data_IF_155287823947
#
_entry.id   IF_155287823947
#
_cell.length_a   1.000
_cell.length_b   1.000
_cell.length_c   1.000
_cell.angle_alpha   90.00
_cell.angle_beta   90.00
_cell.angle_gamma   90.00
#
_symmetry.space_group_name_H-M   'P 1'
#
loop_
_entity.id
_entity.type
_entity.pdbx_description
1 polymer ?
#
# COMPACT_ATOMS: atom_id res chain seq x y z
N UNK A 1 -54.41 33.71 -40.09
CA UNK A 1 -55.16 33.57 -39.10
C UNK A 1 -55.46 31.97 -38.50
N UNK A 2 -53.97 32.38 -37.16
CA UNK A 2 -54.52 31.64 -35.51
C UNK A 2 -54.58 30.25 -35.64
N UNK A 3 -54.03 29.29 -34.41
CA UNK A 3 -53.06 30.29 -33.27
C UNK A 3 -52.64 28.83 -32.65
N UNK A 4 -51.89 28.54 -32.41
CA UNK A 4 -50.96 27.37 -31.20
C UNK A 4 -52.18 27.19 -29.96
N UNK A 5 -51.77 25.74 -29.60
CA UNK A 5 -51.64 25.35 -28.10
C UNK A 5 -51.20 24.66 -27.87
N UNK A 6 -50.17 24.72 -26.86
CA UNK A 6 -49.44 24.06 -25.56
C UNK A 6 -50.08 22.74 -25.22
N UNK A 7 -49.29 21.99 -24.99
CA UNK A 7 -47.74 21.26 -24.30
C UNK A 7 -47.66 19.90 -24.04
N UNK A 8 -46.27 19.86 -23.97
CA UNK A 8 -45.70 19.07 -23.78
C UNK A 8 -45.81 17.65 -23.35
N UNK A 9 -45.30 16.39 -23.54
CA UNK A 9 -45.15 15.25 -22.57
C UNK A 9 -44.35 14.24 -23.15
N UNK A 10 -43.08 14.15 -22.92
CA UNK A 10 -42.13 12.42 -23.23
C UNK A 10 -42.20 11.46 -22.38
N UNK A 11 -42.25 10.53 -23.83
CA UNK A 11 -42.48 8.83 -23.03
C UNK A 11 -42.50 8.04 -23.94
N UNK A 12 -40.81 7.51 -23.93
CA UNK A 12 -40.40 6.40 -23.99
C UNK A 12 -40.34 5.56 -25.47
N UNK A 13 -39.79 5.15 -26.19
CA UNK A 13 -39.44 3.89 -26.64
C UNK A 13 -39.43 2.80 -26.36
N UNK A 14 -40.08 1.69 -26.39
CA UNK A 14 -39.76 0.49 -25.81
C UNK A 14 -39.20 -0.24 -27.15
N UNK A 15 -37.69 -1.54 -26.78
CA UNK A 15 -37.64 -2.03 -27.44
C UNK A 15 -37.77 -3.79 -26.54
N UNK A 16 -38.37 -4.13 -26.97
CA UNK A 16 -38.44 -5.66 -26.55
C UNK A 16 -37.62 -6.75 -27.12
N UNK A 17 -36.23 -6.87 -26.48
CA UNK A 17 -35.83 -7.95 -26.62
C UNK A 17 -34.75 -8.05 -25.07
N UNK A 18 -35.35 -9.65 -24.64
CA UNK A 18 -34.71 -10.43 -23.96
C UNK A 18 -32.98 -9.89 -23.03
N UNK A 19 -33.45 -10.21 -21.44
CA UNK A 19 -32.72 -10.99 -20.51
C UNK A 19 -34.04 -11.57 -19.82
N UNK A 20 -33.93 -13.04 -19.74
CA UNK A 20 -34.10 -13.71 -18.84
C UNK A 20 -34.67 -13.66 -17.52
N UNK A 21 -35.83 -13.25 -16.68
CA UNK A 21 -35.82 -12.83 -15.52
C UNK A 21 -35.30 -13.91 -14.78
N UNK A 22 -34.01 -13.93 -13.90
CA UNK A 22 -33.78 -14.63 -12.68
C UNK A 22 -34.93 -14.35 -11.67
N UNK A 23 -35.80 -15.12 -10.88
CA UNK A 23 -36.74 -14.99 -9.78
C UNK A 23 -36.38 -14.59 -8.92
N UNK A 24 -36.74 -13.82 -8.13
CA UNK A 24 -36.37 -13.18 -6.72
C UNK A 24 -35.94 -14.24 -5.62
N UNK A 25 -36.92 -15.09 -5.56
CA UNK A 25 -35.93 -16.11 -5.27
C UNK A 25 -34.92 -16.90 -4.82
N UNK A 26 -34.80 -17.16 -6.50
CA UNK A 26 -33.49 -17.87 -6.67
C UNK A 26 -32.20 -16.53 -6.42
N UNK A 27 -32.47 -15.33 -6.68
CA UNK A 27 -31.29 -14.20 -6.17
C UNK A 27 -31.19 -14.15 -4.78
N UNK A 28 -32.19 -14.24 -3.54
CA UNK A 28 -31.95 -14.30 -2.58
C UNK A 28 -31.41 -15.56 -2.07
N UNK A 29 -31.56 -16.82 -2.56
CA UNK A 29 -30.80 -18.74 -2.41
C UNK A 29 -29.48 -17.87 -2.59
N UNK A 30 -29.12 -17.21 -3.61
CA UNK A 30 -27.83 -17.12 -4.24
C UNK A 30 -27.39 -16.51 -3.36
N UNK A 31 -27.51 -15.56 -2.81
CA UNK A 31 -27.23 -14.64 -1.69
C UNK A 31 -27.12 -14.91 -0.17
N UNK A 32 -27.94 -16.36 0.33
CA UNK A 32 -28.18 -16.61 0.82
C UNK A 32 -26.58 -17.88 1.46
N UNK A 33 -26.65 -18.64 -0.17
CA UNK A 33 -25.74 -19.26 0.06
C UNK A 33 -24.29 -18.62 0.27
N UNK A 34 -23.95 -17.83 -0.77
CA UNK A 34 -22.79 -17.03 -0.64
C UNK A 34 -22.08 -16.21 0.84
N UNK A 35 -23.12 -15.76 1.33
CA UNK A 35 -23.07 -15.34 2.50
C UNK A 35 -22.13 -16.19 3.98
N UNK A 36 -23.42 -17.52 3.43
CA UNK A 36 -23.02 -18.87 4.41
C UNK A 36 -21.82 -19.63 3.81
N UNK A 37 -21.39 -19.45 2.83
CA UNK A 37 -19.76 -19.78 2.59
C UNK A 37 -18.75 -18.88 2.59
N UNK A 38 -19.33 -17.44 2.79
CA UNK A 38 -18.19 -17.02 3.13
C UNK A 38 -18.28 -16.23 4.83
N UNK A 39 -19.07 -16.62 5.50
CA UNK A 39 -19.21 -17.18 7.04
C UNK A 39 -18.62 -18.60 7.55
N UNK A 40 -18.72 -19.64 6.88
CA UNK A 40 -18.11 -20.89 6.95
C UNK A 40 -16.06 -20.50 7.02
N UNK A 41 -16.02 -19.99 5.46
CA UNK A 41 -14.44 -19.89 5.06
C UNK A 41 -13.89 -18.71 6.48
N UNK A 42 -14.46 -17.74 6.67
CA UNK A 42 -14.02 -17.08 7.73
C UNK A 42 -13.95 -18.01 9.19
N UNK A 43 -14.81 -18.50 9.55
CA UNK A 43 -15.00 -18.99 10.21
C UNK A 43 -13.89 -20.65 10.44
N UNK A 44 -13.39 -21.06 9.74
CA UNK A 44 -12.59 -21.55 9.00
C UNK A 44 -10.97 -21.45 9.41
N UNK A 45 -11.21 -19.97 8.86
CA UNK A 45 -9.55 -19.08 9.20
C UNK A 45 -9.11 -18.75 10.18
N UNK A 46 -10.39 -18.63 11.35
CA UNK A 46 -10.18 -18.07 12.88
C UNK A 46 -10.05 -19.10 13.31
N UNK A 47 -10.31 -20.47 13.16
CA UNK A 47 -10.00 -21.80 13.78
C UNK A 47 -8.63 -22.39 13.58
N UNK A 48 -8.58 -22.27 12.32
CA UNK A 48 -6.95 -22.52 12.21
C UNK A 48 -6.15 -21.75 12.46
N UNK A 49 -6.05 -20.55 12.37
CA UNK A 49 -5.08 -19.13 13.27
C UNK A 49 -5.32 -19.57 14.46
N UNK A 50 -6.50 -19.92 15.67
CA UNK A 50 -5.86 -20.30 16.72
C UNK A 50 -5.10 -21.21 17.51
N UNK A 51 -5.77 -22.38 16.09
CA UNK A 51 -4.66 -23.60 15.87
C UNK A 51 -2.96 -23.67 16.15
N UNK A 52 -2.65 -22.92 15.35
CA UNK A 52 -1.29 -22.34 14.61
C UNK A 52 -1.06 -21.85 15.99
N UNK A 53 -1.53 -20.72 16.69
CA UNK A 53 -0.84 -19.97 18.03
C UNK A 53 -0.90 -20.98 19.25
N UNK A 54 -1.57 -21.57 19.07
CA UNK A 54 -1.46 -23.02 20.31
C UNK A 54 -0.43 -23.70 20.72
N UNK A 55 -0.26 -24.49 18.91
CA UNK A 55 0.91 -25.42 18.37
C UNK A 55 2.12 -24.66 18.79
N UNK A 56 2.05 -22.83 18.46
CA UNK A 56 3.55 -22.30 18.07
C UNK A 56 3.49 -21.57 20.21
N UNK A 57 2.69 -22.07 20.79
CA UNK A 57 3.24 -21.91 22.20
C UNK A 57 3.74 -23.18 23.29
N UNK A 58 3.68 -24.30 22.54
CA UNK A 58 4.74 -25.43 23.30
C UNK A 58 6.29 -25.59 22.42
N UNK A 59 6.62 -24.62 22.28
CA UNK A 59 8.53 -24.59 22.10
C UNK A 59 9.03 -23.45 22.68
N UNK A 60 9.35 -23.32 23.69
CA UNK A 60 10.95 -23.15 24.06
C UNK A 60 11.22 -22.55 25.57
N UNK A 61 12.31 -24.19 25.83
CA UNK A 61 13.57 -23.72 26.57
C UNK A 61 14.59 -24.55 25.95
N UNK A 62 15.47 -23.60 25.40
CA UNK A 62 16.93 -23.48 25.37
C UNK A 62 17.59 -22.26 25.16
N UNK A 63 18.34 -21.69 25.85
CA UNK A 63 19.35 -21.04 25.95
C UNK A 63 19.55 -19.67 25.15
N UNK A 64 20.41 -18.95 25.76
CA UNK A 64 20.55 -17.98 24.90
C UNK A 64 21.38 -17.82 23.68
N UNK A 65 21.46 -17.24 22.51
CA UNK A 65 22.27 -17.20 21.36
C UNK A 65 23.16 -16.64 22.24
N UNK A 66 24.87 -17.37 21.52
CA UNK A 66 26.07 -16.51 21.89
C UNK A 66 26.03 -15.23 21.02
N UNK A 67 26.73 -14.05 20.98
CA UNK A 67 27.29 -13.44 19.79
C UNK A 67 27.87 -14.28 18.64
N UNK A 68 27.21 -14.28 17.08
CA UNK A 68 28.19 -14.62 16.60
C UNK A 68 27.85 -13.14 15.45
N UNK A 69 29.30 -12.36 15.78
CA UNK A 69 28.96 -10.89 14.70
C UNK A 69 29.66 -11.63 13.33
N UNK A 70 29.00 -11.94 12.38
CA UNK A 70 29.07 -12.07 10.71
C UNK A 70 28.24 -10.88 10.46
N UNK A 71 29.14 -9.75 10.13
CA UNK A 71 28.51 -7.89 10.16
C UNK A 71 27.83 -7.94 8.68
N UNK A 72 27.15 -8.88 8.89
CA UNK A 72 25.97 -8.37 7.55
C UNK A 72 25.86 -7.18 7.40
N UNK A 73 26.25 -6.37 6.63
CA UNK A 73 25.76 -5.06 6.42
C UNK A 73 23.98 -4.68 6.87
N UNK A 74 24.05 -3.93 8.02
CA UNK A 74 23.03 -3.87 8.58
C UNK A 74 21.93 -3.10 7.23
N UNK A 75 21.97 -2.09 5.96
CA UNK A 75 21.05 -1.84 4.96
C UNK A 75 20.83 -3.27 4.18
N UNK A 76 21.83 -4.30 4.09
CA UNK A 76 21.44 -5.39 3.33
C UNK A 76 20.40 -6.76 3.58
N UNK A 77 20.28 -6.36 5.69
CA UNK A 77 19.73 -7.16 6.42
C UNK A 77 18.20 -6.66 6.31
N UNK A 78 17.88 -5.00 6.43
CA UNK A 78 16.62 -4.38 6.04
C UNK A 78 16.11 -4.60 4.70
N UNK A 79 17.23 -4.28 3.96
CA UNK A 79 16.84 -4.49 2.28
C UNK A 79 15.80 -6.19 1.94
N UNK A 80 16.99 -6.90 2.46
CA UNK A 80 16.33 -8.64 2.37
C UNK A 80 15.10 -9.21 2.85
N UNK A 81 14.48 -7.77 3.79
CA UNK A 81 13.12 -8.36 3.85
C UNK A 81 11.87 -7.42 2.71
N UNK A 82 12.09 -6.98 2.04
CA UNK A 82 11.60 -6.10 0.86
C UNK A 82 11.31 -6.90 -0.18
N UNK A 83 10.35 -6.33 -0.95
CA UNK A 83 10.24 -7.26 -2.37
C UNK A 83 10.93 -6.80 -3.45
N UNK A 84 12.03 -5.93 -3.05
CA UNK A 84 12.62 -4.93 -4.19
C UNK A 84 14.00 -5.20 -3.63
N UNK A 85 14.76 -5.83 -2.95
CA UNK A 85 16.01 -5.36 -2.26
C UNK A 85 16.76 -4.72 -3.09
N UNK A 86 17.08 -4.64 -4.60
CA UNK A 86 18.08 -4.02 -4.97
C UNK A 86 17.45 -2.71 -5.24
N UNK A 87 16.06 -2.22 -5.59
CA UNK A 87 15.26 -0.80 -5.55
C UNK A 87 15.39 -0.27 -4.08
N UNK A 88 15.52 -1.23 -3.15
CA UNK A 88 15.71 -1.15 -1.59
C UNK A 88 17.45 -0.20 -1.52
N UNK A 89 18.40 -1.22 -2.01
CA UNK A 89 19.69 -0.79 -1.47
C UNK A 89 20.00 0.30 -2.81
N UNK A 90 19.51 0.69 -3.68
CA UNK A 90 19.83 1.82 -4.33
C UNK A 90 18.97 2.99 -4.04
N UNK A 91 18.11 2.96 -3.51
CA UNK A 91 17.24 3.72 -2.61
C UNK A 91 17.93 4.64 -1.29
N UNK A 92 18.16 3.54 -0.73
CA UNK A 92 18.77 4.26 0.53
C UNK A 92 20.32 4.39 0.81
N UNK A 93 20.89 3.51 0.39
CA UNK A 93 22.41 3.76 0.35
C UNK A 93 23.30 4.66 -0.01
N UNK A 94 22.64 5.92 -0.67
CA UNK A 94 23.07 7.40 -0.26
C UNK A 94 22.66 8.45 0.69
N UNK A 95 21.72 7.60 1.10
CA UNK A 95 20.98 8.44 2.13
C UNK A 95 21.32 7.92 3.79
N UNK A 96 22.11 6.97 3.55
CA UNK A 96 22.42 5.96 4.59
C UNK A 96 23.92 6.70 5.35
N UNK A 97 24.26 7.55 5.62
CA UNK A 97 25.46 8.55 5.92
C UNK A 97 25.18 9.26 7.16
N UNK A 98 25.63 8.89 8.46
CA UNK A 98 26.88 7.99 8.65
C UNK A 98 26.02 6.65 9.20
N UNK A 99 26.34 5.24 8.30
CA UNK A 99 25.76 4.15 8.96
C UNK A 99 24.78 4.08 9.96
N UNK A 100 24.11 3.04 9.91
CA UNK A 100 23.48 2.96 11.38
C UNK A 100 22.91 1.45 11.51
N UNK A 101 22.68 0.72 12.60
CA UNK A 101 22.01 -0.40 12.83
C UNK A 101 20.36 -0.43 13.75
N UNK A 102 20.17 0.70 13.76
CA UNK A 102 18.56 1.18 14.22
C UNK A 102 17.63 1.12 12.77
N UNK A 103 16.74 0.32 12.83
CA UNK A 103 15.82 0.06 11.58
C UNK A 103 14.54 0.72 11.95
N UNK A 104 14.39 1.69 12.58
CA UNK A 104 13.22 2.93 12.71
C UNK A 104 14.25 4.04 11.83
N UNK A 105 15.92 4.04 12.17
CA UNK A 105 16.39 5.21 10.55
C UNK A 105 16.46 4.38 9.61
N UNK A 106 15.96 3.67 9.49
CA UNK A 106 16.24 2.66 7.94
C UNK A 106 14.71 3.10 7.53
N UNK A 107 13.92 3.43 8.11
CA UNK A 107 12.36 3.44 8.20
C UNK A 107 12.09 4.78 7.84
N UNK A 108 12.55 5.53 8.31
CA UNK A 108 12.47 7.22 7.90
C UNK A 108 13.11 7.46 6.75
N UNK A 109 14.24 6.76 6.66
CA UNK A 109 15.49 6.72 5.21
C UNK A 109 14.45 6.26 4.27
N UNK A 110 13.31 5.17 4.06
CA UNK A 110 12.32 4.48 2.91
C UNK A 110 11.37 5.47 3.05
N UNK A 111 11.04 6.13 3.91
CA UNK A 111 9.65 7.26 3.63
C UNK A 111 9.98 8.53 3.23
N UNK A 112 11.09 8.91 3.61
CA UNK A 112 11.74 10.54 2.72
C UNK A 112 12.24 10.00 1.47
N UNK A 113 12.96 8.68 1.47
CA UNK A 113 13.23 8.29 -0.08
C UNK A 113 11.61 8.07 -0.99
N UNK A 114 11.13 7.48 -0.56
CA UNK A 114 9.76 7.34 -1.18
C UNK A 114 8.67 8.62 -1.57
N UNK A 115 8.43 9.26 -0.86
CA UNK A 115 8.19 11.24 -0.61
C UNK A 115 8.98 11.85 -1.68
N UNK A 116 10.55 11.45 -1.61
CA UNK A 116 11.18 12.61 -2.95
C UNK A 116 10.93 11.69 -4.08
N UNK A 117 10.65 10.43 -4.25
CA UNK A 117 10.45 9.99 -5.86
C UNK A 117 9.05 10.12 -6.45
N UNK A 118 8.18 10.33 -5.28
CA UNK A 118 6.55 10.85 -5.81
C UNK A 118 6.60 12.46 -6.16
N UNK A 119 7.22 12.83 -5.11
CA UNK A 119 7.19 14.73 -5.46
C UNK A 119 8.14 14.72 -6.65
N UNK A 120 8.55 14.08 -6.59
CA UNK A 120 9.36 13.56 -8.26
C UNK A 120 8.24 14.07 -9.66
N UNK A 121 7.68 12.95 -9.49
CA UNK A 121 6.34 12.52 -10.39
C UNK A 121 5.78 13.63 -11.17
N UNK A 122 5.21 14.62 -10.51
CA UNK A 122 4.65 16.02 -10.98
C UNK A 122 5.24 16.32 -12.27
N UNK A 123 6.66 16.69 -11.69
CA UNK A 123 7.25 17.42 -13.00
C UNK A 123 7.84 16.84 -13.91
N UNK A 124 7.16 15.93 -14.10
CA UNK A 124 7.49 14.78 -15.04
C UNK A 124 6.09 14.28 -15.97
N UNK A 125 5.29 14.93 -15.48
CA UNK A 125 4.23 14.51 -16.37
C UNK A 125 4.16 15.24 -17.59
N UNK A 126 3.57 14.33 -18.64
CA UNK A 126 3.57 14.52 -20.11
C UNK A 126 2.25 15.26 -20.45
N UNK A 127 2.97 16.37 -21.36
CA UNK A 127 1.66 17.94 -21.51
C UNK A 127 0.07 17.12 -21.75
N UNK A 128 -0.73 17.55 -20.69
CA UNK A 128 -1.71 18.27 -20.61
C UNK A 128 -3.13 17.18 -21.47
N UNK A 129 -3.11 15.81 -21.15
CA UNK A 129 -4.18 15.27 -21.39
C UNK A 129 -4.67 14.83 -19.60
N UNK A 130 -5.91 14.50 -19.75
CA UNK A 130 -6.86 14.80 -18.69
C UNK A 130 -6.72 13.57 -17.61
N UNK A 131 -5.81 12.55 -17.64
CA UNK A 131 -5.20 11.61 -16.99
C UNK A 131 -3.76 11.98 -16.51
N UNK A 132 -3.57 12.97 -17.05
CA UNK A 132 -2.18 13.33 -16.39
C UNK A 132 -1.95 14.65 -15.36
N UNK A 133 -3.77 15.07 -15.28
CA UNK A 133 -4.24 15.94 -14.44
C UNK A 133 -4.53 15.59 -12.97
N UNK A 134 -5.46 13.97 -13.53
CA UNK A 134 -6.19 13.48 -12.27
C UNK A 134 -4.71 12.51 -11.48
N UNK A 135 -3.83 12.10 -12.37
CA UNK A 135 -2.97 11.74 -11.78
C UNK A 135 -1.77 12.54 -10.51
N UNK A 136 -1.85 14.27 -11.21
CA UNK A 136 -0.91 15.14 -10.43
C UNK A 136 -2.05 14.64 -8.87
N UNK A 137 -3.16 14.86 -9.07
CA UNK A 137 -3.79 14.94 -7.71
C UNK A 137 -3.67 13.63 -6.98
N UNK A 138 -3.24 12.11 -7.33
CA UNK A 138 -3.34 10.95 -6.76
C UNK A 138 -1.73 11.45 -6.22
N UNK A 139 -1.04 12.10 -6.89
CA UNK A 139 0.58 12.08 -6.41
C UNK A 139 0.65 13.20 -5.04
N UNK A 140 -0.54 14.09 -5.40
CA UNK A 140 -0.89 15.15 -3.98
C UNK A 140 -1.20 14.05 -2.87
N UNK A 141 -2.17 13.13 -2.83
CA UNK A 141 -2.98 12.28 -2.08
C UNK A 141 -1.20 11.45 -1.66
N UNK A 142 -0.81 10.71 -2.48
CA UNK A 142 0.14 9.97 -1.98
C UNK A 142 1.35 10.48 -1.35
N UNK A 143 1.95 11.93 -1.62
CA UNK A 143 2.64 12.63 -1.03
C UNK A 143 2.74 13.02 0.20
N UNK A 144 1.02 13.57 0.63
CA UNK A 144 0.94 13.88 1.73
C UNK A 144 0.24 12.52 2.66
N UNK A 145 0.20 11.57 2.14
CA UNK A 145 0.08 10.15 3.47
C UNK A 145 1.72 9.78 3.71
N UNK A 146 2.53 9.80 2.32
CA UNK A 146 3.52 9.61 2.91
C UNK A 146 4.58 11.05 3.72
N UNK A 147 4.62 12.16 3.97
CA UNK A 147 4.58 12.76 4.54
C UNK A 147 3.80 12.87 6.29
N UNK A 148 2.61 12.59 6.26
CA UNK A 148 1.85 12.30 7.69
C UNK A 148 2.46 10.95 8.49
N UNK A 149 3.12 9.99 7.49
CA UNK A 149 3.81 9.02 7.96
C UNK A 149 5.15 9.26 8.47
N UNK A 150 5.90 9.81 7.73
CA UNK A 150 6.76 10.33 8.24
C UNK A 150 6.97 11.35 9.06
N UNK A 151 5.96 11.92 9.50
CA UNK A 151 5.33 13.16 10.74
C UNK A 151 5.18 11.66 12.01
N UNK A 152 4.62 10.75 11.68
CA UNK A 152 3.95 10.36 12.63
C UNK A 152 5.29 9.58 13.38
N UNK A 153 6.18 9.13 12.97
CA UNK A 153 7.45 8.58 13.41
C UNK A 153 8.29 10.03 13.75
N UNK A 154 8.34 10.95 13.87
CA UNK A 154 9.12 12.12 14.45
C UNK A 154 8.33 12.50 15.55
N UNK A 155 8.84 11.78 17.15
CA UNK A 155 8.38 12.25 17.93
C UNK A 155 9.30 12.46 19.46
N UNK A 156 8.58 13.54 20.36
CA UNK A 156 9.23 13.90 21.09
C UNK A 156 10.09 12.85 22.05
N UNK A 157 11.24 12.97 22.57
CA UNK A 157 12.13 12.25 23.39
C UNK A 157 11.28 11.91 24.41
N UNK A 158 11.03 10.49 24.80
CA UNK A 158 10.32 9.58 25.66
C UNK A 158 8.63 9.14 25.20
N UNK A 159 8.50 9.59 24.21
CA UNK A 159 7.13 8.78 23.47
C UNK A 159 6.75 7.62 23.17
N UNK A 160 6.38 6.72 22.84
CA UNK A 160 6.74 5.37 22.34
C UNK A 160 6.38 5.83 20.55
N UNK A 161 7.26 5.95 19.55
CA UNK A 161 6.55 5.68 18.07
C UNK A 161 6.11 4.85 17.71
N UNK A 162 6.38 3.65 18.08
CA UNK A 162 5.93 2.23 17.18
C UNK A 162 5.27 1.22 18.16
N UNK A 163 3.76 2.08 18.79
CA UNK A 163 2.70 1.51 19.10
C UNK A 163 2.34 0.84 18.72
N UNK A 164 1.21 -0.77 18.58
CA UNK A 164 0.40 -0.67 17.49
C UNK A 164 -0.48 -0.45 16.73
N UNK A 165 -1.24 0.72 17.37
CA UNK A 165 -2.13 1.74 16.66
C UNK A 165 -1.44 2.50 15.43
N UNK A 166 -0.27 3.24 15.91
CA UNK A 166 0.66 4.35 15.25
C UNK A 166 1.47 3.18 13.72
N UNK A 167 1.79 1.83 14.22
CA UNK A 167 1.95 1.09 13.45
C UNK A 167 1.03 0.54 11.94
N UNK A 168 -0.31 0.52 12.51
CA UNK A 168 -1.93 0.72 11.64
C UNK A 168 -1.94 1.99 11.15
N UNK A 169 -2.10 2.80 11.22
CA UNK A 169 -1.93 4.28 10.81
C UNK A 169 -0.74 3.92 9.76
N UNK A 170 0.47 4.30 10.08
CA UNK A 170 1.32 3.80 9.16
C UNK A 170 1.03 2.84 7.91
N UNK A 171 0.88 2.06 8.31
CA UNK A 171 0.47 0.67 7.44
C UNK A 171 -0.51 1.46 6.08
N UNK A 172 -1.93 1.97 6.71
CA UNK A 172 -2.82 2.17 6.21
C UNK A 172 -2.36 3.48 5.30
N UNK A 173 -1.29 4.45 5.50
CA UNK A 173 -1.52 5.98 4.77
C UNK A 173 -0.29 4.99 3.60
N UNK A 174 0.78 4.14 4.07
CA UNK A 174 1.27 3.83 3.28
C UNK A 174 0.69 3.46 2.17
N UNK A 175 -0.10 2.18 2.40
CA UNK A 175 -1.06 1.37 1.19
C UNK A 175 -1.66 2.20 0.60
N UNK A 176 -1.82 3.38 1.05
CA UNK A 176 -3.02 4.32 0.39
C UNK A 176 -2.31 4.95 -0.64
N UNK A 177 -1.08 5.33 -0.38
CA UNK A 177 -0.02 5.87 -1.23
C UNK A 177 0.16 5.03 -2.38
N UNK A 178 0.01 3.43 -2.45
CA UNK A 178 0.56 2.42 -3.68
C UNK A 178 -0.68 2.58 -4.26
N UNK A 179 -1.82 2.62 -3.33
CA UNK A 179 -3.37 2.37 -4.45
C UNK A 179 -3.60 4.04 -4.80
N UNK A 180 -2.85 4.92 -4.86
CA UNK A 180 -2.98 6.08 -5.49
C UNK A 180 -1.73 6.03 -6.83
N UNK A 181 -0.81 5.60 -6.85
CA UNK A 181 -0.12 5.59 -7.72
C UNK A 181 -0.29 4.28 -8.84
N UNK A 182 -0.68 3.27 -8.51
CA UNK A 182 -1.82 1.90 -9.23
C UNK A 182 -2.69 2.54 -9.83
N UNK A 183 -3.86 3.32 -9.62
CA UNK A 183 -4.72 4.04 -9.51
C UNK A 183 -4.55 4.87 -11.15
N UNK A 184 -3.35 5.97 -10.58
CA UNK A 184 -2.76 6.70 -11.87
C UNK A 184 -2.51 6.04 -13.01
N UNK A 185 -1.62 4.64 -12.77
CA UNK A 185 -1.70 4.11 -13.74
C UNK A 185 -2.46 3.55 -14.88
N UNK A 186 -3.20 2.99 -14.29
CA UNK A 186 -4.76 2.48 -14.20
C UNK A 186 -5.64 3.47 -15.37
N UNK A 187 -5.36 4.58 -15.22
CA UNK A 187 -6.29 5.37 -15.93
C UNK A 187 -5.17 5.97 -17.10
N UNK A 188 -3.99 5.61 -16.98
CA UNK A 188 -2.89 6.37 -17.95
C UNK A 188 -2.79 4.86 -18.91
N UNK A 189 -3.17 3.83 -18.81
CA UNK A 189 -3.38 2.55 -19.75
C UNK A 189 -4.56 2.85 -20.74
N UNK A 190 -5.36 3.62 -20.16
CA UNK A 190 -6.61 3.96 -21.54
C UNK A 190 -5.96 4.91 -22.15
N UNK A 191 -4.43 5.95 -22.18
CA UNK A 191 -4.67 6.28 -23.45
C UNK A 191 -3.49 6.04 -23.87
N UNK A 192 -2.91 5.46 -24.40
CA UNK A 192 -2.51 4.16 -25.48
C UNK A 192 -1.25 5.55 -26.06
N UNK A 193 -0.40 5.93 -25.27
CA UNK A 193 0.56 6.76 -25.86
C UNK A 193 2.34 6.43 -25.70
N UNK A 194 2.94 7.03 -26.46
CA UNK A 194 4.49 6.37 -26.11
C UNK A 194 5.02 7.37 -24.93
N UNK A 195 4.82 8.12 -24.68
CA UNK A 195 4.80 9.67 -23.58
C UNK A 195 4.59 8.65 -22.34
N UNK A 196 3.46 7.89 -22.27
CA UNK A 196 3.15 7.14 -21.18
C UNK A 196 4.20 6.43 -20.68
N UNK A 197 4.96 5.53 -21.58
CA UNK A 197 5.74 4.63 -21.29
C UNK A 197 6.90 4.99 -20.61
N UNK A 198 7.97 6.15 -20.43
CA UNK A 198 8.92 6.57 -19.94
C UNK A 198 8.56 6.69 -18.85
N UNK A 199 6.77 7.39 -18.41
CA UNK A 199 6.95 7.94 -16.82
C UNK A 199 5.71 6.96 -16.72
N UNK A 200 5.72 5.93 -16.82
CA UNK A 200 5.06 4.71 -16.12
C UNK A 200 6.28 3.83 -15.28
N UNK A 201 7.54 3.99 -16.14
CA UNK A 201 8.44 3.33 -15.56
C UNK A 201 9.27 4.37 -14.34
N UNK A 202 8.63 5.54 -14.59
CA UNK A 202 9.39 6.37 -13.09
C UNK A 202 8.01 6.14 -11.80
N UNK A 203 7.13 6.25 -12.06
CA UNK A 203 5.66 5.52 -11.27
C UNK A 203 5.84 4.03 -10.90
N UNK A 204 6.18 3.28 -11.57
CA UNK A 204 6.42 2.32 -11.26
C UNK A 204 7.73 2.10 -9.95
N UNK A 205 8.65 2.68 -10.43
CA UNK A 205 10.07 3.18 -9.63
C UNK A 205 9.09 3.46 -8.06
N UNK A 206 8.90 4.50 -8.01
CA UNK A 206 7.82 5.37 -7.02
C UNK A 206 7.10 4.10 -5.86
N UNK A 207 6.51 3.53 -7.28
CA UNK A 207 5.76 1.98 -6.54
C UNK A 207 6.50 1.07 -5.64
N UNK A 208 7.62 0.75 -6.18
CA UNK A 208 8.98 -0.17 -5.49
C UNK A 208 9.57 0.77 -4.16
N UNK A 209 9.34 1.65 -3.76
CA UNK A 209 9.98 2.14 -2.92
C UNK A 209 8.95 2.57 -2.11
N UNK A 210 7.97 2.90 -2.38
CA UNK A 210 6.90 2.71 -1.50
C UNK A 210 6.27 1.29 -0.46
N UNK A 211 6.49 0.02 -1.66
CA UNK A 211 6.60 -1.25 -1.45
C UNK A 211 7.13 -1.28 -0.52
N UNK A 212 9.20 -1.25 -0.61
CA UNK A 212 10.19 -1.44 0.20
C UNK A 212 9.68 -0.95 1.62
N UNK A 213 9.42 0.55 1.46
CA UNK A 213 8.92 0.96 2.85
C UNK A 213 8.08 0.44 3.67
N UNK A 214 6.76 -0.06 3.34
CA UNK A 214 5.84 -0.82 3.51
C UNK A 214 6.22 -2.47 4.48
N UNK A 215 7.19 -2.73 3.48
CA UNK A 215 8.15 -4.12 3.93
C UNK A 215 8.25 -3.94 4.97
N UNK A 216 9.44 -3.03 5.38
CA UNK A 216 10.13 -2.44 6.30
C UNK A 216 9.29 -2.19 7.90
N UNK A 217 8.49 -1.92 7.09
CA UNK A 217 6.96 -1.70 8.49
C UNK A 217 6.53 -3.05 8.86
N UNK A 218 6.27 -3.45 8.12
CA UNK A 218 5.89 -4.88 8.26
C UNK A 218 6.76 -5.87 9.24
N UNK A 219 7.98 -5.52 8.66
CA UNK A 219 8.91 -6.44 8.93
C UNK A 219 9.59 -5.38 10.76
N UNK A 220 9.44 -4.35 10.88
CA UNK A 220 10.34 -3.72 11.85
C UNK A 220 10.33 -4.40 13.27
N UNK A 221 9.34 -5.25 13.75
CA UNK A 221 9.86 -5.97 14.87
C UNK A 221 11.32 -7.18 14.64
N UNK A 222 10.27 -7.46 13.80
CA UNK A 222 11.74 -8.92 13.60
C UNK A 222 13.23 -8.31 13.34
N UNK A 223 13.40 -6.70 12.33
CA UNK A 223 14.68 -6.06 12.61
C UNK A 223 15.03 -5.88 13.76
N UNK A 224 14.39 -5.08 14.94
CA UNK A 224 14.70 -4.72 16.13
C UNK A 224 15.12 -5.95 16.70
N UNK A 225 14.48 -7.60 16.56
CA UNK A 225 14.66 -8.13 17.12
C UNK A 225 16.48 -8.83 16.92
N UNK A 226 16.19 -8.43 15.51
CA UNK A 226 17.46 -9.36 14.54
C UNK A 226 18.85 -8.42 15.05
N UNK A 227 18.61 -7.47 15.06
CA UNK A 227 19.85 -6.14 15.96
C UNK A 227 19.83 -5.93 16.84
N UNK A 228 19.06 -6.91 18.10
CA UNK A 228 19.53 -6.79 19.11
C UNK A 228 19.22 -5.23 19.95
N UNK A 229 18.11 -4.95 19.80
CA UNK A 229 17.45 -3.56 20.16
C UNK A 229 16.26 -3.79 20.45
N UNK A 230 15.46 -2.89 21.32
CA UNK A 230 14.38 -3.24 21.90
C UNK A 230 13.53 -1.93 21.16
N UNK A 231 12.43 -2.29 20.72
CA UNK A 231 11.24 -1.20 20.01
C UNK A 231 10.79 -0.22 21.01
N UNK A 232 10.92 0.92 20.09
CA UNK A 232 10.52 2.51 20.96
C UNK A 232 9.57 3.20 20.53
#
# INVERSE_FOLDING_TARGET
MESINFAKGYGKVNPAEESNPISPASRRRRRIIIIAFSLAVFLTLLIASLITVLLHHSASKSNPPQLSSNSADPLKTVCSVTRYPDSCLSSLSPLNSPPSSNPLRFFNLSLHASLLEVASLKGQLPDAEAAAKDCAELFDDAASQLGRSAESVRVEPGVAVLTEMRISDLQTWISASLTDLDTCLDGLAEMGSAAVGEWKVKVQRAMEYISNTLAILNNIRSLFQTFGLAMP
#
